data_IF_002164370645
#
_entry.id   IF_002164370645
#
_cell.length_a   1.000
_cell.length_b   1.000
_cell.length_c   1.000
_cell.angle_alpha   90.00
_cell.angle_beta   90.00
_cell.angle_gamma   90.00
#
_symmetry.space_group_name_H-M   'P 1'
#
loop_
_entity.id
_entity.type
_entity.pdbx_description
1 polymer ?
#
# COMPACT_ATOMS: atom_id res chain seq x y z
N UNK A 1 -4.60 -20.60 12.67
CA UNK A 1 -5.01 -19.61 11.95
C UNK A 1 -3.67 -18.06 11.50
N UNK A 2 -3.11 -17.94 12.08
CA UNK A 2 -1.76 -17.30 11.41
C UNK A 2 -1.06 -17.83 10.48
N UNK A 3 -0.64 -19.01 10.43
CA UNK A 3 0.09 -19.70 9.43
C UNK A 3 -1.03 -19.72 7.86
N UNK A 4 -2.43 -19.65 8.17
CA UNK A 4 -3.40 -19.51 6.62
C UNK A 4 -2.80 -18.01 6.27
N UNK A 5 -2.96 -16.98 6.98
CA UNK A 5 -3.00 -15.63 6.53
C UNK A 5 -1.39 -15.26 6.11
N UNK A 6 -0.46 -15.81 6.79
CA UNK A 6 1.15 -15.75 6.20
C UNK A 6 1.26 -16.27 4.66
N UNK A 7 0.16 -17.50 4.08
CA UNK A 7 0.63 -18.37 3.18
C UNK A 7 -0.29 -17.50 2.13
N UNK A 8 -1.80 -16.85 2.73
CA UNK A 8 -2.14 -16.00 1.69
C UNK A 8 -1.65 -14.86 1.49
N UNK A 9 -0.86 -14.10 2.20
CA UNK A 9 0.13 -12.70 1.97
C UNK A 9 1.03 -12.73 0.98
N UNK A 10 1.75 -14.62 1.42
CA UNK A 10 2.89 -14.28 0.64
C UNK A 10 2.77 -14.58 -1.25
N UNK A 11 1.76 -15.58 -0.85
CA UNK A 11 1.76 -16.76 -1.94
C UNK A 11 0.79 -15.66 -2.67
N UNK A 12 -0.50 -15.06 -2.67
CA UNK A 12 -1.06 -14.33 -3.05
C UNK A 12 -1.11 -13.02 -3.40
N UNK A 13 -1.15 -12.19 -2.24
CA UNK A 13 -1.32 -10.80 -1.78
C UNK A 13 -0.04 -9.69 -2.38
N UNK A 14 1.32 -10.49 -2.13
CA UNK A 14 2.49 -9.90 -2.48
C UNK A 14 2.94 -10.18 -4.11
N UNK A 15 2.86 -11.50 -4.46
CA UNK A 15 3.16 -11.70 -6.24
C UNK A 15 1.49 -11.56 -7.33
N UNK A 16 0.25 -10.95 -6.42
CA UNK A 16 -0.26 -10.43 -7.53
C UNK A 16 -0.06 -8.86 -7.09
N UNK A 17 0.15 -8.10 -6.04
CA UNK A 17 0.55 -6.93 -6.36
C UNK A 17 1.90 -6.32 -7.31
N UNK A 18 3.03 -7.29 -6.94
CA UNK A 18 3.88 -6.98 -8.11
C UNK A 18 3.42 -7.76 -9.66
N UNK A 19 2.77 -8.46 -9.93
CA UNK A 19 2.37 -9.08 -11.20
C UNK A 19 1.17 -8.12 -11.63
N UNK A 20 0.58 -6.60 -10.89
CA UNK A 20 -0.22 -5.65 -11.51
C UNK A 20 0.82 -4.80 -11.90
N UNK A 21 1.63 -4.49 -10.58
CA UNK A 21 2.82 -3.24 -10.91
C UNK A 21 3.51 -3.53 -12.38
N UNK A 22 3.89 -5.16 -12.56
CA UNK A 22 4.94 -5.61 -13.35
C UNK A 22 4.04 -4.87 -15.10
N UNK A 23 2.62 -5.87 -14.94
CA UNK A 23 1.73 -5.38 -16.14
C UNK A 23 1.25 -3.89 -16.30
N UNK A 24 1.19 -3.08 -15.59
CA UNK A 24 0.91 -1.99 -15.67
C UNK A 24 1.96 -0.82 -16.29
N UNK A 25 3.58 -1.38 -15.78
CA UNK A 25 4.32 -0.94 -16.10
C UNK A 25 5.11 -1.52 -17.87
N UNK A 26 4.56 -2.97 -18.25
CA UNK A 26 4.76 -3.24 -19.20
C UNK A 26 3.45 -2.55 -20.31
N UNK A 27 2.28 -2.57 -20.03
CA UNK A 27 1.76 -1.36 -20.80
C UNK A 27 1.90 0.18 -20.72
N UNK A 28 2.17 0.34 -19.57
CA UNK A 28 2.76 2.12 -20.64
C UNK A 28 4.22 2.08 -21.12
N UNK A 29 4.95 1.42 -21.16
CA UNK A 29 5.68 1.04 -21.62
C UNK A 29 5.60 1.27 -23.48
N UNK A 30 4.96 -0.35 -23.86
CA UNK A 30 4.67 -1.12 -24.72
C UNK A 30 3.41 -0.45 -25.76
N UNK A 31 2.88 0.45 -25.01
CA UNK A 31 1.74 1.36 -25.12
C UNK A 31 1.84 2.80 -25.71
N UNK A 32 0.83 3.15 -27.18
CA UNK A 32 1.41 4.91 -27.17
C UNK A 32 0.89 6.00 -25.77
N UNK A 33 0.63 4.54 -24.63
CA UNK A 33 -0.79 5.73 -23.23
C UNK A 33 0.32 6.61 -23.00
N UNK A 34 1.44 6.14 -22.86
CA UNK A 34 2.31 7.01 -22.40
C UNK A 34 2.49 7.57 -20.92
N UNK A 35 3.06 7.04 -19.42
CA UNK A 35 3.00 7.39 -18.55
C UNK A 35 3.06 8.83 -17.95
N UNK A 36 3.39 9.38 -18.73
CA UNK A 36 4.25 10.72 -18.84
C UNK A 36 3.32 11.82 -19.86
N UNK A 37 2.77 10.68 -20.45
CA UNK A 37 2.05 11.90 -21.71
C UNK A 37 0.41 12.80 -21.77
N UNK A 38 0.28 12.31 -20.26
CA UNK A 38 -0.99 12.78 -19.68
C UNK A 38 -0.89 13.15 -18.11
N UNK A 39 -0.15 14.28 -17.90
CA UNK A 39 -0.40 15.01 -16.17
C UNK A 39 -0.91 13.78 -15.91
N UNK A 40 -2.49 13.11 -15.75
CA UNK A 40 -3.37 13.18 -14.71
C UNK A 40 -3.43 11.50 -14.26
N UNK A 41 -2.20 10.95 -15.93
CA UNK A 41 -2.32 10.02 -15.38
C UNK A 41 -1.13 9.31 -14.92
N UNK A 42 -0.01 10.42 -14.77
CA UNK A 42 1.18 10.66 -14.08
C UNK A 42 1.00 10.70 -12.71
N UNK A 43 -0.03 11.62 -12.48
CA UNK A 43 -0.36 12.02 -10.70
C UNK A 43 -0.82 10.61 -10.17
N UNK A 44 -2.12 10.02 -11.15
CA UNK A 44 -2.06 8.48 -10.38
C UNK A 44 -1.30 7.75 -10.40
N UNK A 45 -0.39 7.41 -10.95
CA UNK A 45 0.49 6.69 -10.75
C UNK A 45 1.56 6.83 -9.64
N UNK A 46 1.80 8.09 -9.37
CA UNK A 46 2.81 8.82 -8.35
C UNK A 46 2.14 8.14 -7.33
N UNK A 47 0.66 8.41 -7.06
CA UNK A 47 -0.30 8.22 -5.97
C UNK A 47 -0.30 6.65 -5.27
N UNK A 48 -0.04 6.10 -6.74
CA UNK A 48 -0.57 4.59 -6.48
C UNK A 48 0.76 3.93 -5.94
N UNK A 49 1.79 4.75 -6.27
CA UNK A 49 3.32 4.14 -5.97
C UNK A 49 3.47 4.16 -4.56
N UNK A 50 2.71 5.48 -3.89
CA UNK A 50 2.83 5.53 -2.74
C UNK A 50 2.21 5.50 -1.55
N UNK A 51 0.94 5.11 -2.23
CA UNK A 51 0.12 4.21 -1.56
C UNK A 51 0.80 2.69 -1.58
N UNK A 52 1.39 1.85 -2.21
CA UNK A 52 1.89 0.75 -1.85
C UNK A 52 3.35 0.89 -1.08
N UNK A 53 4.09 2.26 -1.16
CA UNK A 53 4.74 1.79 -0.53
C UNK A 53 4.58 2.08 1.27
N UNK A 54 3.87 3.10 1.28
CA UNK A 54 2.86 3.31 2.77
C UNK A 54 2.87 1.97 3.43
N UNK A 55 2.02 1.49 2.38
CA UNK A 55 0.80 -0.26 2.68
C UNK A 55 2.58 -0.90 2.88
N UNK A 56 2.68 -1.51 1.94
CA UNK A 56 3.75 -2.60 2.09
C UNK A 56 5.06 -2.69 2.76
N UNK A 57 5.54 -1.46 2.66
CA UNK A 57 6.84 -1.21 2.78
C UNK A 57 7.00 -1.16 4.07
N UNK A 58 5.98 0.22 4.85
CA UNK A 58 6.29 0.89 5.86
C UNK A 58 5.27 0.04 6.84
N UNK A 59 4.38 0.15 6.46
CA UNK A 59 3.21 -0.78 7.87
C UNK A 59 3.38 -2.15 7.51
N UNK A 60 3.62 -2.53 6.49
CA UNK A 60 3.59 -3.91 6.71
C UNK A 60 5.13 -4.57 7.29
N UNK A 61 6.49 -3.72 7.42
CA UNK A 61 7.55 -3.90 8.00
C UNK A 61 6.89 -3.69 9.90
N UNK A 62 6.00 -2.96 10.08
CA UNK A 62 6.37 -2.46 11.61
C UNK A 62 4.92 -3.26 12.03
N UNK A 63 4.15 -4.01 11.10
CA UNK A 63 3.42 -5.21 11.47
C UNK A 63 3.74 -6.11 12.11
N UNK A 64 4.77 -6.70 10.98
CA UNK A 64 5.66 -7.81 11.10
C UNK A 64 6.04 -7.62 12.28
N UNK A 65 7.00 -7.05 12.50
CA UNK A 65 7.73 -6.71 13.75
C UNK A 65 6.94 -7.08 15.38
N UNK A 66 5.91 -6.34 15.33
CA UNK A 66 4.80 -6.19 16.17
C UNK A 66 3.99 -7.67 16.09
N UNK A 67 4.09 -8.58 15.33
CA UNK A 67 3.54 -9.97 15.75
C UNK A 67 4.92 -10.69 15.87
N UNK A 68 6.00 -10.89 15.48
CA UNK A 68 6.68 -11.02 15.89
C UNK A 68 7.16 -11.27 17.77
N UNK A 69 7.05 -9.73 18.21
CA UNK A 69 7.66 -9.07 19.49
C UNK A 69 6.30 -10.21 20.30
N UNK A 70 5.00 -9.34 19.89
CA UNK A 70 3.98 -10.32 20.48
C UNK A 70 3.81 -11.90 20.92
N UNK A 71 4.82 -12.88 19.48
CA UNK A 71 5.01 -13.97 19.54
C UNK A 71 5.94 -14.49 21.05
N UNK A 72 7.45 -13.51 21.09
CA UNK A 72 8.00 -13.96 21.98
C UNK A 72 7.43 -13.44 23.20
N UNK A 73 6.97 -12.40 23.53
CA UNK A 73 6.18 -11.98 24.57
C UNK A 73 5.64 -13.44 25.40
N UNK A 74 4.55 -13.82 24.64
CA UNK A 74 3.30 -14.87 24.89
C UNK A 74 4.72 -16.08 25.30
N UNK A 75 5.37 -16.36 24.68
CA UNK A 75 6.49 -17.38 24.96
C UNK A 75 7.28 -17.37 26.20
N UNK A 76 7.69 -16.01 26.31
CA UNK A 76 8.90 -15.82 27.63
C UNK A 76 7.17 -15.43 29.00
N UNK A 77 6.28 -15.58 28.49
CA UNK A 77 5.94 -14.35 29.83
C UNK A 77 5.67 -13.70 30.48
N UNK A 78 6.79 -12.55 29.38
CA UNK A 78 6.92 -10.85 29.61
C UNK A 78 6.10 -9.96 29.72
N UNK A 79 5.79 -8.76 30.46
CA UNK A 79 5.04 -7.87 30.49
C UNK A 79 5.11 -6.91 29.65
N UNK A 80 5.94 -6.53 28.84
CA UNK A 80 6.65 -5.04 28.79
C UNK A 80 5.90 -4.77 27.42
N UNK A 81 4.95 -4.01 27.20
CA UNK A 81 4.61 -3.79 25.47
C UNK A 81 5.28 -2.22 25.38
N UNK A 82 6.28 -1.66 26.00
CA UNK A 82 6.76 -0.93 25.15
C UNK A 82 7.00 -0.91 23.99
N UNK A 83 7.64 -1.79 23.32
CA UNK A 83 8.11 -1.70 21.64
C UNK A 83 6.31 -1.90 20.77
N UNK A 84 5.72 -2.48 21.50
CA UNK A 84 3.98 -2.85 20.85
C UNK A 84 3.30 -1.89 20.38
N UNK A 85 3.34 -0.61 21.65
CA UNK A 85 3.13 0.47 21.54
C UNK A 85 3.58 1.96 20.90
N UNK A 86 4.76 1.43 20.56
CA UNK A 86 5.46 2.69 19.62
C UNK A 86 5.94 2.21 18.21
N UNK A 87 5.43 0.67 18.10
CA UNK A 87 5.15 0.01 16.30
C UNK A 87 3.85 0.85 16.24
N UNK A 88 2.54 0.69 17.35
CA UNK A 88 1.01 0.85 16.76
C UNK A 88 0.88 2.29 15.90
N UNK A 89 1.44 3.25 17.16
CA UNK A 89 1.21 4.78 16.60
C UNK A 89 1.46 5.21 15.15
N UNK A 90 2.61 4.87 15.16
CA UNK A 90 2.96 5.50 13.36
C UNK A 90 2.24 4.27 12.21
N UNK A 91 1.73 3.35 12.62
CA UNK A 91 0.88 2.34 11.82
C UNK A 91 -0.41 2.63 11.69
N UNK A 92 -1.18 3.06 12.97
CA UNK A 92 -2.51 3.55 12.97
C UNK A 92 -2.24 5.33 12.07
N UNK A 93 -1.32 6.33 12.24
CA UNK A 93 -0.96 7.35 11.46
C UNK A 93 -0.75 7.35 10.21
N UNK A 94 -0.14 5.99 9.55
CA UNK A 94 0.06 6.09 8.07
C UNK A 94 -1.26 5.54 7.70
N UNK A 95 -1.96 4.86 8.39
CA UNK A 95 -3.09 4.08 7.91
C UNK A 95 -4.55 4.89 7.48
N UNK A 96 -4.01 6.23 8.56
CA UNK A 96 -5.20 7.28 8.33
C UNK A 96 -4.84 8.00 7.51
N UNK A 97 -2.94 8.09 6.71
CA UNK A 97 -3.09 8.86 5.68
C UNK A 97 -3.61 7.89 4.28
N UNK A 98 -2.95 7.17 4.83
CA UNK A 98 -3.43 5.94 3.46
C UNK A 98 -5.29 6.56 3.14
N UNK A 99 -5.61 5.67 4.07
CA UNK A 99 -7.32 6.06 3.81
C UNK A 99 -7.66 7.17 2.77
N UNK A 100 -7.09 8.39 3.71
CA UNK A 100 -7.26 9.84 2.73
C UNK A 100 -6.90 9.71 1.24
N UNK A 101 -5.51 9.48 1.48
CA UNK A 101 -4.91 9.07 -0.31
C UNK A 101 -6.11 8.49 -1.06
N UNK A 102 -6.51 7.53 -0.57
CA UNK A 102 -7.33 6.53 -1.15
C UNK A 102 -8.28 7.28 -1.53
N UNK A 103 -9.02 8.31 -0.98
CA UNK A 103 -10.60 9.33 -0.93
C UNK A 103 -10.02 10.19 -2.40
N UNK A 104 -8.57 10.47 -2.06
CA UNK A 104 -8.31 11.90 -3.19
C UNK A 104 -7.96 10.63 -4.62
N UNK A 105 -8.04 10.02 -4.44
CA UNK A 105 -7.43 9.00 -5.57
C UNK A 105 -9.22 8.70 -6.21
N UNK A 106 -9.79 8.32 -5.60
CA UNK A 106 -11.27 8.14 -6.06
C UNK A 106 -12.45 9.52 -6.70
N UNK A 107 -11.77 10.89 -5.49
CA UNK A 107 -12.01 12.00 -6.03
C UNK A 107 -11.32 12.38 -7.37
N UNK A 108 -10.17 12.36 -7.72
CA UNK A 108 -9.57 12.32 -8.90
C UNK A 108 -10.39 11.45 -9.99
N UNK A 109 -10.91 10.47 -9.83
CA UNK A 109 -11.34 9.57 -10.82
C UNK A 109 -12.90 9.87 -11.12
N UNK A 110 -13.51 10.61 -10.23
CA UNK A 110 -14.93 10.99 -10.44
C UNK A 110 -14.77 12.21 -11.08
N UNK A 111 -14.02 13.32 -10.87
CA UNK A 111 -13.79 14.94 -11.53
C UNK A 111 -13.64 14.69 -13.06
N UNK A 112 -12.82 13.64 -13.00
CA UNK A 112 -11.99 13.87 -14.63
C UNK A 112 -12.73 13.50 -15.80
N UNK A 113 -14.29 13.26 -16.10
CA UNK A 113 -14.94 13.37 -17.42
C UNK A 113 -14.93 14.50 -18.11
N UNK A 114 -14.61 15.50 -17.14
CA UNK A 114 -14.70 17.05 -17.86
C UNK A 114 -13.62 17.50 -18.21
N UNK A 115 -12.23 16.82 -17.93
CA UNK A 115 -10.95 17.73 -18.88
C UNK A 115 -10.34 16.94 -19.86
N UNK A 116 -10.91 16.24 -20.80
CA UNK A 116 -11.23 15.87 -21.56
C UNK A 116 -12.20 16.59 -22.85
N UNK A 117 -12.94 17.44 -22.21
CA UNK A 117 -13.55 18.27 -23.39
C UNK A 117 -13.56 20.25 -23.27
N UNK A 118 -12.06 20.07 -22.86
CA UNK A 118 -11.81 21.22 -23.16
C UNK A 118 -9.87 21.67 -24.47
N UNK A 119 -10.66 21.08 -25.54
CA UNK A 119 -10.70 21.18 -26.51
C UNK A 119 -11.62 20.84 -27.63
#
# INVERSE_FOLDING_TARGET
>A
MRAAADVIDLFFLIPGGVGIVATAIAYGMFTNFGFFRHRWITVKWVLTLLLVTIGVGYMGVLIKKNAHYTAQVLATGSIDFSIYWSNIYPVTIAGIVQLILFLVVILLTVIKPKLRNAK
#
